data_IF_848339500190
#
_entry.id   IF_848339500190
#
_cell.length_a   1.000
_cell.length_b   1.000
_cell.length_c   1.000
_cell.angle_alpha   90.00
_cell.angle_beta   90.00
_cell.angle_gamma   90.00
#
_symmetry.space_group_name_H-M   'P 1'
#
loop_
_entity.id
_entity.type
_entity.pdbx_description
1 polymer ?
#
# COMPACT_ATOMS: atom_id res chain seq x y z
N UNK A 1 18.48 1.11 14.06
CA UNK A 1 17.95 0.64 12.78
C UNK A 1 17.48 2.14 12.28
N UNK A 2 17.70 1.99 10.98
CA UNK A 2 17.46 3.97 10.09
C UNK A 2 16.99 3.40 9.70
N UNK A 3 15.97 4.66 9.55
CA UNK A 3 14.67 4.79 8.66
C UNK A 3 15.63 5.43 7.23
N UNK A 4 15.54 5.08 6.30
CA UNK A 4 15.62 5.61 4.90
C UNK A 4 15.03 5.95 4.34
N UNK A 5 13.69 5.96 4.61
CA UNK A 5 12.37 6.93 3.78
C UNK A 5 11.32 6.25 4.47
N UNK A 6 10.25 7.35 4.38
CA UNK A 6 9.12 7.13 4.61
C UNK A 6 7.67 7.17 3.45
N UNK A 7 6.79 6.14 3.82
CA UNK A 7 5.90 6.14 2.79
C UNK A 7 4.58 6.80 3.28
N UNK A 8 3.26 7.73 3.25
CA UNK A 8 2.25 7.93 3.74
C UNK A 8 1.15 7.03 3.13
N UNK A 9 0.23 7.00 3.72
CA UNK A 9 -0.89 6.05 3.32
C UNK A 9 -1.57 7.19 1.77
N UNK A 10 -1.51 6.26 0.68
CA UNK A 10 -2.34 6.38 -0.58
C UNK A 10 -3.64 7.01 -0.59
N UNK A 11 -4.22 6.18 0.37
CA UNK A 11 -5.93 6.38 0.84
C UNK A 11 -6.32 6.28 1.86
N UNK A 12 -7.26 7.04 3.24
CA UNK A 12 -7.65 6.61 3.94
C UNK A 12 -8.30 5.48 4.43
N UNK A 13 -7.70 4.59 5.52
CA UNK A 13 -8.77 3.51 6.01
C UNK A 13 -7.92 2.33 6.72
N UNK A 14 -8.25 1.45 6.78
CA UNK A 14 -7.96 0.33 7.75
C UNK A 14 -6.26 0.05 6.90
N UNK A 15 -5.57 -0.66 7.58
CA UNK A 15 -4.32 -1.75 7.53
C UNK A 15 -4.77 -3.04 7.16
N UNK A 16 -4.94 -3.88 6.11
CA UNK A 16 -4.58 -5.20 6.19
C UNK A 16 -3.56 -5.93 5.49
N UNK A 17 -3.67 -6.82 6.14
CA UNK A 17 -2.28 -8.41 5.62
C UNK A 17 -2.40 -8.23 4.32
N UNK A 18 -1.34 -8.32 2.89
CA UNK A 18 -1.49 -8.93 1.90
C UNK A 18 -2.09 -10.35 1.71
N UNK A 19 -1.93 -11.18 2.59
CA UNK A 19 -1.94 -12.40 2.77
C UNK A 19 -3.90 -12.33 2.67
N UNK A 20 -4.51 -11.47 3.11
CA UNK A 20 -5.91 -11.28 3.22
C UNK A 20 -6.53 -10.83 2.02
N UNK A 21 -5.66 -10.13 1.20
CA UNK A 21 -6.15 -9.45 -0.39
C UNK A 21 -6.74 -11.25 -1.05
N UNK A 22 -8.03 -11.19 -1.64
CA UNK A 22 -8.59 -12.42 -2.17
C UNK A 22 -8.43 -12.08 -3.86
N UNK A 23 -6.70 -11.56 -4.02
CA UNK A 23 -5.92 -11.51 -5.60
C UNK A 23 -4.69 -12.50 -4.65
N UNK A 24 -4.48 -13.64 -5.56
CA UNK A 24 -3.24 -14.79 -5.76
C UNK A 24 -2.48 -13.54 -5.76
N UNK A 25 -2.03 -12.76 -6.87
CA UNK A 25 -0.74 -12.27 -6.83
C UNK A 25 -0.40 -10.93 -6.45
N UNK A 26 -1.32 -10.60 -5.31
CA UNK A 26 -1.18 -9.71 -3.81
C UNK A 26 -0.75 -10.67 -2.95
N UNK A 27 -1.85 -11.90 -2.39
CA UNK A 27 -1.58 -12.47 -1.61
C UNK A 27 -0.63 -13.08 -1.52
N UNK A 28 -0.10 -13.98 -2.91
CA UNK A 28 1.58 -14.43 -2.66
C UNK A 28 3.03 -14.04 -2.73
N UNK A 29 2.48 -12.47 -2.68
CA UNK A 29 3.39 -11.37 -2.58
C UNK A 29 4.20 -11.61 -4.29
N UNK A 30 4.06 -12.61 -5.26
CA UNK A 30 4.46 -12.70 -6.24
C UNK A 30 4.77 -11.05 -7.01
N UNK A 31 4.10 -10.31 -7.05
CA UNK A 31 4.51 -8.46 -7.66
C UNK A 31 5.22 -7.51 -6.39
N UNK A 32 5.01 -7.94 -5.56
CA UNK A 32 6.33 -7.40 -4.31
C UNK A 32 5.83 -7.40 -2.98
N UNK A 33 6.77 -7.64 -1.94
CA UNK A 33 5.85 -6.88 -0.68
C UNK A 33 5.29 -5.39 -0.24
N UNK A 34 4.18 -5.54 0.86
CA UNK A 34 3.80 -4.09 1.25
C UNK A 34 2.67 -4.58 2.41
N UNK A 35 1.86 -3.88 2.07
CA UNK A 35 0.46 -3.81 2.79
C UNK A 35 -0.39 -3.13 1.74
N UNK A 36 -1.86 -3.79 1.97
CA UNK A 36 -3.01 -3.69 1.69
C UNK A 36 -3.58 -2.07 2.92
N UNK A 37 -4.46 -1.39 1.88
CA UNK A 37 -5.19 -0.44 2.86
C UNK A 37 -6.97 -0.53 2.09
N UNK A 38 -7.97 -1.13 3.44
CA UNK A 38 -9.35 -1.26 3.03
C UNK A 38 -9.87 0.47 2.88
N UNK A 39 -10.42 0.99 1.99
CA UNK A 39 -10.96 2.56 1.93
C UNK A 39 -12.17 2.30 2.69
N UNK A 40 -11.99 3.59 3.34
CA UNK A 40 -13.13 4.62 3.89
C UNK A 40 -12.96 5.40 3.88
N UNK A 41 -12.61 5.67 2.40
CA UNK A 41 -12.65 7.46 1.46
C UNK A 41 -12.18 6.72 0.19
N UNK A 42 -12.69 7.98 -0.59
CA UNK A 42 -12.77 7.84 -2.24
C UNK A 42 -11.85 8.84 -2.38
N UNK A 43 -10.73 9.79 -1.94
CA UNK A 43 -9.64 10.18 -2.27
C UNK A 43 -8.35 9.53 -2.33
N UNK A 44 -7.61 9.04 -3.40
CA UNK A 44 -6.54 8.24 -3.43
C UNK A 44 -5.24 9.89 -3.85
N UNK A 45 -4.14 9.33 -2.87
CA UNK A 45 -3.05 10.66 -3.48
C UNK A 45 -1.91 10.14 -3.73
N UNK A 46 -0.97 10.51 -3.89
CA UNK A 46 0.59 9.77 -3.89
C UNK A 46 1.28 9.18 -2.69
N UNK A 47 1.65 8.29 -2.65
CA UNK A 47 2.38 8.06 -1.24
C UNK A 47 3.66 8.49 -0.59
N UNK A 48 4.87 9.01 -2.16
CA UNK A 48 5.64 9.74 -1.88
C UNK A 48 5.87 11.21 -2.83
N UNK A 49 7.17 11.77 -2.97
CA UNK A 49 7.28 12.68 -3.80
C UNK A 49 7.75 11.75 -5.11
N UNK A 50 7.48 12.16 -6.05
CA UNK A 50 7.66 11.47 -7.27
C UNK A 50 7.37 11.69 -9.00
N UNK A 51 7.45 11.16 -9.52
CA UNK A 51 7.34 11.72 -10.89
C UNK A 51 5.66 10.48 -11.75
N UNK A 52 4.72 10.53 -11.81
CA UNK A 52 3.91 9.53 -12.76
C UNK A 52 4.24 9.08 -13.79
N UNK A 53 4.76 8.03 -14.06
CA UNK A 53 5.10 7.51 -15.62
C UNK A 53 4.09 6.63 -16.25
#
# INVERSE_FOLDING_TARGET
MKTIAALVSPITGDIVALEQVPDEAFASKAVGDGVAVKPTDKIVVSPAAGHHR
#
